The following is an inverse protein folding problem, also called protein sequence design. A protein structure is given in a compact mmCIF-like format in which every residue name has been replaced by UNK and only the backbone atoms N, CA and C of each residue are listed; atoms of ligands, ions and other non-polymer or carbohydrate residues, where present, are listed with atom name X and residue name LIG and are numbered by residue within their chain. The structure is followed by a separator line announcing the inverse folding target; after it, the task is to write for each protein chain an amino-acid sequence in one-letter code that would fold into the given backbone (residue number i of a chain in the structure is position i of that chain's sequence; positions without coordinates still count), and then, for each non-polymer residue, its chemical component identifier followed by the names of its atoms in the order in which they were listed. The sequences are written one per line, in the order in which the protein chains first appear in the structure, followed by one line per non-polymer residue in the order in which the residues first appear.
data_IF_916724618211
#
_entry.id   IF_916724618211
#
_cell.length_a   1.000
_cell.length_b   1.000
_cell.length_c   1.000
_cell.angle_alpha   90.00
_cell.angle_beta   90.00
_cell.angle_gamma   90.00
#
_symmetry.space_group_name_H-M   'P 1'
#
loop_
_entity.id
_entity.type
_entity.pdbx_description
1 polymer ?
#
# COMPACT_ATOMS: atom_id res chain seq x y z
N UNK A 1 -24.44 -21.00 6.59
CA UNK A 1 -23.16 -21.79 5.73
C UNK A 1 -21.77 -21.82 6.40
N UNK A 2 -20.98 -22.88 6.58
CA UNK A 2 -20.36 -23.47 7.87
C UNK A 2 -19.09 -22.36 7.51
N UNK A 3 -18.89 -23.06 5.79
CA UNK A 3 -17.70 -22.38 5.52
C UNK A 3 -17.54 -21.11 4.78
N UNK A 4 -18.52 -20.18 5.09
CA UNK A 4 -18.23 -18.87 4.44
C UNK A 4 -17.56 -18.24 5.85
N UNK A 5 -16.73 -17.62 5.27
CA UNK A 5 -16.09 -16.68 6.13
C UNK A 5 -15.84 -15.46 5.27
N UNK A 6 -17.19 -14.68 6.21
CA UNK A 6 -16.91 -12.68 5.16
C UNK A 6 -16.06 -11.94 6.36
N UNK A 7 -15.25 -11.30 5.14
CA UNK A 7 -14.65 -10.07 5.73
C UNK A 7 -15.37 -9.09 6.44
N UNK A 8 -16.47 -9.46 7.19
CA UNK A 8 -16.86 -8.13 7.95
C UNK A 8 -16.11 -6.88 8.00
N UNK A 9 -14.55 -7.24 9.05
CA UNK A 9 -14.58 -6.06 9.83
C UNK A 9 -13.97 -5.11 8.28
N UNK A 10 -13.83 -5.89 7.62
CA UNK A 10 -12.51 -5.04 5.93
C UNK A 10 -13.42 -4.24 5.30
N UNK A 11 -15.02 -4.88 5.28
CA UNK A 11 -16.48 -4.03 5.01
C UNK A 11 -16.91 -3.12 6.02
N UNK A 12 -16.90 -3.39 6.77
CA UNK A 12 -17.00 -2.37 8.30
C UNK A 12 -15.72 -0.79 8.07
N UNK A 13 -14.75 -1.51 8.04
CA UNK A 13 -13.59 -0.23 7.84
C UNK A 13 -13.79 0.52 6.49
N UNK A 14 -14.52 -0.11 5.47
CA UNK A 14 -14.65 0.67 4.16
C UNK A 14 -16.09 1.38 4.16
N UNK A 15 -17.36 1.14 4.74
CA UNK A 15 -18.63 1.47 4.85
C UNK A 15 -18.66 2.71 5.79
N UNK A 16 -17.83 2.60 7.05
CA UNK A 16 -17.56 3.84 8.12
C UNK A 16 -16.58 4.74 7.71
N UNK A 17 -15.77 4.97 6.50
CA UNK A 17 -15.13 6.20 5.65
C UNK A 17 -16.64 6.74 4.61
N UNK A 18 -17.67 5.95 4.97
CA UNK A 18 -18.55 7.39 4.66
C UNK A 18 -19.33 8.08 5.30
N UNK A 19 -19.24 7.60 6.55
CA UNK A 19 -20.01 8.31 7.60
C UNK A 19 -19.03 9.58 8.12
N UNK A 20 -17.83 9.47 7.94
CA UNK A 20 -16.79 10.69 8.00
C UNK A 20 -17.02 11.35 6.93
N UNK A 21 -16.60 10.67 5.68
CA UNK A 21 -17.22 12.34 4.80
C UNK A 21 -18.56 12.93 5.07
N UNK A 22 -19.94 11.94 5.38
CA UNK A 22 -20.82 12.70 5.96
C UNK A 22 -20.90 14.17 6.47
N UNK A 23 -20.24 13.59 7.91
CA UNK A 23 -19.74 14.46 8.46
C UNK A 23 -19.16 15.66 8.21
N UNK A 24 -18.28 15.42 7.37
CA UNK A 24 -17.26 16.42 6.75
C UNK A 24 -18.15 17.39 5.78
N UNK A 25 -19.13 16.44 5.51
CA UNK A 25 -19.68 17.61 3.49
C UNK A 25 -20.89 18.36 4.75
N UNK A 26 -21.64 17.50 6.41
CA UNK A 26 -22.22 18.16 6.51
C UNK A 26 -21.80 19.42 7.41
N UNK A 27 -20.50 19.61 7.71
CA UNK A 27 -19.89 20.45 7.89
C UNK A 27 -19.67 21.97 7.58
N UNK A 28 -19.14 21.24 5.84
CA UNK A 28 -18.85 22.33 5.00
C UNK A 28 -20.04 22.76 4.39
N UNK A 29 -21.11 21.68 4.79
CA UNK A 29 -22.65 22.66 4.09
C UNK A 29 -22.91 24.16 5.20
N UNK A 30 -23.17 23.77 6.33
CA UNK A 30 -23.24 24.52 7.30
C UNK A 30 -22.42 25.92 7.62
N UNK A 31 -21.08 25.95 7.14
CA UNK A 31 -19.69 27.04 6.90
C UNK A 31 -20.03 27.74 5.46
N UNK A 32 -20.93 27.04 4.65
CA UNK A 32 -20.88 27.58 3.09
C UNK A 32 -21.41 29.13 3.40
N UNK A 33 -22.67 29.39 4.19
CA UNK A 33 -23.84 30.09 4.50
C UNK A 33 -23.49 31.29 5.33
N UNK A 34 -22.20 30.79 6.48
CA UNK A 34 -22.28 31.39 7.59
C UNK A 34 -21.43 32.57 7.18
N UNK A 35 -21.71 33.85 8.07
CA UNK A 35 -20.94 34.90 8.05
C UNK A 35 -19.48 34.56 9.17
N UNK A 36 -18.49 35.64 8.72
CA UNK A 36 -17.47 35.25 9.45
C UNK A 36 -17.41 35.85 11.19
N UNK A 37 -18.27 35.31 11.62
CA UNK A 37 -18.78 35.85 13.23
C UNK A 37 -18.83 34.25 14.00
N UNK A 38 -18.68 34.71 15.46
CA UNK A 38 -19.59 33.74 16.36
C UNK A 38 -20.99 33.58 16.83
N UNK A 39 -21.10 32.52 15.77
CA UNK A 39 -22.90 32.29 15.45
C UNK A 39 -23.27 30.78 16.37
N UNK A 40 -24.09 30.40 16.15
CA UNK A 40 -24.64 29.18 16.65
C UNK A 40 -24.57 28.31 15.59
N UNK A 41 -24.57 28.19 14.31
CA UNK A 41 -24.01 27.32 12.85
C UNK A 41 -23.03 26.82 13.36
N UNK A 42 -22.04 27.60 13.41
CA UNK A 42 -20.39 27.26 13.54
C UNK A 42 -20.00 26.18 14.88
N UNK A 43 -20.76 27.31 16.36
CA UNK A 43 -20.51 26.47 17.42
C UNK A 43 -21.07 25.45 17.64
N UNK A 44 -22.43 25.23 17.03
CA UNK A 44 -23.34 24.06 17.62
C UNK A 44 -23.61 22.80 16.01
N UNK A 45 -24.27 23.70 15.52
CA UNK A 45 -25.01 22.88 13.98
C UNK A 45 -23.12 22.09 13.62
N UNK A 46 -22.72 22.85 13.04
CA UNK A 46 -21.10 22.57 12.24
C UNK A 46 -20.10 21.56 12.88
N UNK A 47 -20.13 21.84 14.66
CA UNK A 47 -19.51 20.75 15.29
C UNK A 47 -20.00 19.88 15.81
N UNK A 48 -21.44 19.68 15.39
CA UNK A 48 -22.17 18.08 16.29
C UNK A 48 -21.94 16.84 15.53
N UNK A 49 -21.39 16.93 14.30
CA UNK A 49 -21.02 15.29 13.80
C UNK A 49 -19.78 15.35 14.06
N UNK A 50 -18.98 16.21 14.91
CA UNK A 50 -17.48 16.23 15.03
C UNK A 50 -16.84 14.70 16.15
N UNK A 51 -17.86 15.13 17.22
CA UNK A 51 -17.05 13.84 18.62
C UNK A 51 -17.67 12.35 17.96
N UNK A 52 -18.71 12.45 16.99
CA UNK A 52 -19.18 11.11 16.57
C UNK A 52 -18.05 10.73 15.50
N UNK A 53 -17.51 11.38 14.72
CA UNK A 53 -16.62 11.11 13.70
C UNK A 53 -15.22 10.74 14.23
N UNK A 54 -14.68 11.66 15.21
CA UNK A 54 -13.07 11.06 16.11
C UNK A 54 -13.34 9.87 16.53
N UNK A 55 -14.62 9.28 17.54
CA UNK A 55 -14.76 8.41 17.87
C UNK A 55 -14.95 7.09 16.89
N UNK A 56 -15.77 7.26 16.09
CA UNK A 56 -16.02 6.39 14.76
C UNK A 56 -14.18 6.14 14.06
N UNK A 57 -13.38 6.99 13.79
CA UNK A 57 -12.35 7.07 13.33
C UNK A 57 -11.57 6.50 14.43
N UNK A 58 -11.23 6.49 15.58
CA UNK A 58 -10.55 5.81 16.73
C UNK A 58 -10.77 4.29 16.07
N UNK A 59 -12.36 3.65 16.70
CA UNK A 59 -12.97 2.44 15.75
C UNK A 59 -12.05 1.80 15.46
N UNK A 60 -12.70 2.28 14.12
CA UNK A 60 -11.68 2.05 12.41
C UNK A 60 -10.44 1.73 12.75
N UNK A 61 -9.17 2.50 13.53
CA UNK A 61 -8.27 2.30 13.31
C UNK A 61 -7.88 1.11 14.63
N UNK A 62 -8.68 0.74 15.30
CA UNK A 62 -8.29 0.11 16.81
C UNK A 62 -8.98 -1.41 15.68
N UNK A 63 -10.15 -1.29 15.12
CA UNK A 63 -10.05 -2.37 13.98
C UNK A 63 -9.55 -3.15 13.14
N UNK A 64 -8.70 -2.03 12.81
CA UNK A 64 -7.72 -2.13 10.90
C UNK A 64 -6.14 -2.52 11.89
N UNK A 65 -6.32 -2.70 13.47
CA UNK A 65 -5.29 -3.26 14.17
C UNK A 65 -5.23 -4.75 14.28
N UNK A 66 -6.55 -5.09 14.66
CA UNK A 66 -7.28 -6.57 14.76
C UNK A 66 -6.51 -7.06 13.91
N UNK A 67 -6.93 -6.48 12.36
CA UNK A 67 -7.06 -6.73 10.94
C UNK A 67 -5.72 -7.50 10.80
N UNK A 68 -5.12 -6.54 10.69
CA UNK A 68 -3.46 -6.40 10.12
C UNK A 68 -2.94 -7.69 11.32
N UNK A 69 -2.65 -7.82 12.28
CA UNK A 69 -2.20 -8.41 13.17
C UNK A 69 -2.65 -9.72 13.25
N UNK A 70 -4.25 -9.92 12.80
CA UNK A 70 -4.92 -11.34 12.35
C UNK A 70 -4.53 -11.80 11.32
N UNK A 71 -3.51 -11.05 10.25
CA UNK A 71 -3.42 -11.37 9.00
C UNK A 71 -2.78 -12.63 8.43
N UNK A 72 -3.25 -13.70 8.42
CA UNK A 72 -2.42 -14.88 7.55
C UNK A 72 -2.60 -15.19 5.82
N UNK A 73 -0.80 -15.03 5.86
CA UNK A 73 -0.24 -14.79 4.34
C UNK A 73 -0.41 -16.49 3.97
N UNK A 74 -0.91 -16.74 2.53
CA UNK A 74 -0.71 -17.97 1.66
C UNK A 74 0.38 -17.98 0.92
N UNK A 75 2.03 -18.24 1.52
CA UNK A 75 2.89 -17.87 1.25
C UNK A 75 3.54 -18.64 -0.07
N UNK A 76 2.84 -19.94 0.26
CA UNK A 76 2.55 -20.59 -1.01
C UNK A 76 1.77 -20.67 -2.44
N UNK A 77 0.80 -19.95 -2.43
CA UNK A 77 -0.38 -19.15 -3.02
C UNK A 77 0.37 -18.35 -3.74
N UNK A 78 0.87 -17.20 -2.64
CA UNK A 78 1.39 -16.03 -3.50
C UNK A 78 2.99 -16.58 -4.53
N UNK A 79 3.76 -17.26 -4.00
CA UNK A 79 4.46 -17.51 -4.98
C UNK A 79 4.11 -18.20 -5.91
N UNK A 80 3.40 -19.33 -5.93
CA UNK A 80 2.83 -19.85 -7.28
C UNK A 80 2.18 -19.01 -8.25
N UNK A 81 1.59 -18.39 -7.79
CA UNK A 81 0.97 -17.45 -8.38
C UNK A 81 1.43 -16.38 -9.02
N UNK A 82 2.65 -16.03 -8.63
CA UNK A 82 3.93 -15.01 -9.31
C UNK A 82 4.58 -16.18 -10.15
N UNK A 83 4.31 -17.11 -9.89
CA UNK A 83 5.55 -17.99 -11.16
C UNK A 83 4.15 -17.93 -12.22
N UNK A 84 3.39 -18.44 -12.19
CA UNK A 84 2.45 -18.75 -12.99
C UNK A 84 1.61 -17.89 -13.82
N UNK A 85 1.62 -16.46 -13.02
CA UNK A 85 1.49 -15.48 -14.22
C UNK A 85 2.27 -14.78 -14.07
N UNK A 86 2.18 -14.02 -15.65
CA UNK A 86 2.88 -13.57 -16.71
C UNK A 86 3.47 -12.31 -15.97
N UNK A 87 3.41 -12.12 -14.38
CA UNK A 87 4.26 -10.89 -14.11
C UNK A 87 5.67 -10.83 -14.05
N UNK A 88 6.41 -11.53 -14.39
CA UNK A 88 7.89 -11.74 -14.29
C UNK A 88 8.41 -11.08 -15.84
N UNK A 89 7.18 -11.36 -16.94
CA UNK A 89 7.67 -10.98 -18.13
C UNK A 89 8.44 -9.20 -18.34
N UNK A 90 7.98 -8.42 -17.27
CA UNK A 90 8.54 -7.12 -17.37
C UNK A 90 10.24 -7.14 -17.53
N UNK A 91 10.62 -8.41 -16.20
CA UNK A 91 12.37 -8.59 -16.24
C UNK A 91 12.90 -9.07 -17.82
N UNK A 92 11.91 -10.09 -18.72
CA UNK A 92 12.44 -10.75 -19.51
C UNK A 92 12.59 -9.59 -20.85
N UNK A 93 11.58 -8.88 -21.28
CA UNK A 93 11.64 -7.63 -22.06
C UNK A 93 13.15 -6.53 -21.66
N UNK A 94 13.02 -6.64 -20.08
CA UNK A 94 14.66 -5.67 -19.49
C UNK A 94 15.54 -6.18 -20.03
N UNK A 95 15.83 -7.95 -19.75
CA UNK A 95 16.58 -8.01 -20.14
C UNK A 95 17.20 -8.27 -21.45
N UNK A 96 16.53 -8.29 -22.14
CA UNK A 96 16.30 -7.88 -23.62
C UNK A 96 17.03 -7.13 -24.30
N UNK A 97 16.62 -5.58 -23.41
CA UNK A 97 17.25 -4.42 -23.74
C UNK A 97 18.14 -4.74 -23.54
N UNK A 98 18.92 -4.88 -22.11
CA UNK A 98 19.88 -4.54 -21.64
C UNK A 98 21.33 -5.56 -22.20
N UNK A 99 21.05 -6.58 -22.86
CA UNK A 99 21.93 -7.96 -23.16
C UNK A 99 21.87 -7.81 -24.44
N UNK A 100 20.45 -7.53 -25.64
CA UNK A 100 20.88 -7.91 -26.90
C UNK A 100 20.26 -6.56 -26.92
N UNK A 101 20.23 -5.40 -26.85
CA UNK A 101 20.67 -3.79 -27.54
C UNK A 101 19.27 -3.59 -28.12
N UNK A 102 17.75 -4.02 -28.01
CA UNK A 102 16.76 -4.32 -28.61
C UNK A 102 16.68 -2.97 -27.78
N UNK A 103 14.89 -1.87 -28.86
CA UNK A 103 14.63 -0.75 -28.39
C UNK A 103 14.02 -1.26 -27.01
N UNK A 104 13.29 -1.19 -26.01
CA UNK A 104 12.15 -1.55 -25.57
C UNK A 104 10.67 -1.56 -26.19
N UNK A 105 10.18 -0.92 -27.10
CA UNK A 105 9.07 -1.08 -27.90
C UNK A 105 9.46 -2.61 -28.30
N UNK A 106 10.41 -3.20 -28.73
CA UNK A 106 10.57 -4.17 -29.62
C UNK A 106 10.42 -5.42 -28.62
N UNK A 107 11.43 -5.18 -27.24
CA UNK A 107 11.88 -5.67 -26.20
C UNK A 107 9.72 -6.19 -25.65
N UNK A 108 9.17 -5.14 -25.32
CA UNK A 108 7.90 -5.30 -25.09
C UNK A 108 6.53 -5.90 -25.97
N UNK A 109 6.53 -5.58 -27.71
CA UNK A 109 6.19 -6.34 -28.40
C UNK A 109 6.66 -8.40 -28.30
N UNK A 110 7.80 -8.28 -27.80
CA UNK A 110 8.04 -9.69 -28.21
C UNK A 110 7.89 -10.24 -26.76
N UNK A 111 7.80 -9.91 -25.65
CA UNK A 111 7.10 -10.36 -24.29
C UNK A 111 5.58 -10.75 -24.34
N UNK A 112 5.22 -9.73 -24.69
CA UNK A 112 3.46 -9.48 -25.35
C UNK A 112 3.04 -10.60 -26.33
N UNK A 113 3.80 -10.93 -27.40
CA UNK A 113 3.45 -11.74 -28.52
C UNK A 113 3.98 -13.85 -27.26
N UNK A 114 4.88 -13.33 -26.51
CA UNK A 114 5.17 -14.81 -25.79
C UNK A 114 4.02 -14.72 -24.51
N UNK A 115 3.36 -13.82 -24.51
CA UNK A 115 2.21 -13.86 -23.45
C UNK A 115 1.01 -14.78 -24.23
N UNK A 116 0.63 -14.04 -25.13
CA UNK A 116 -0.34 -14.56 -26.09
C UNK A 116 -0.18 -16.43 -26.27
N UNK A 117 1.30 -16.55 -27.09
CA UNK A 117 1.40 -17.86 -27.56
C UNK A 117 1.40 -18.74 -26.71
N UNK A 118 1.94 -18.20 -25.41
CA UNK A 118 2.06 -19.41 -24.20
C UNK A 118 0.53 -19.27 -23.70
N UNK A 119 -0.42 -18.72 -23.40
CA UNK A 119 -1.91 -18.56 -22.98
C UNK A 119 -2.91 -19.65 -24.49
N UNK A 120 -2.57 -19.13 -25.65
CA UNK A 120 -2.99 -20.03 -26.75
C UNK A 120 -2.79 -21.46 -26.71
N UNK A 121 -1.59 -21.73 -26.49
CA UNK A 121 -0.70 -22.99 -26.34
C UNK A 121 -0.97 -23.59 -25.20
N UNK A 122 -1.64 -23.03 -24.12
CA UNK A 122 -2.28 -23.94 -22.63
C UNK A 122 -1.33 -24.36 -21.72
N UNK A 123 0.24 -23.18 -21.92
CA UNK A 123 0.63 -23.32 -20.70
C UNK A 123 0.58 -22.97 -19.57
N UNK A 124 0.96 -23.79 -18.65
CA UNK A 124 0.47 -23.59 -17.28
C UNK A 124 1.35 -22.33 -16.24
N UNK A 125 2.70 -21.63 -16.66
CA UNK A 125 2.61 -20.00 -16.11
C UNK A 125 3.85 -19.77 -17.22
N UNK A 126 4.73 -18.81 -16.44
CA UNK A 126 5.56 -17.96 -17.36
C UNK A 126 6.78 -18.28 -17.18
N UNK A 127 6.96 -19.23 -16.41
CA UNK A 127 8.30 -20.43 -16.12
C UNK A 127 8.23 -21.42 -17.18
N UNK A 128 7.23 -22.00 -17.73
CA UNK A 128 7.47 -22.98 -19.30
C UNK A 128 7.64 -22.27 -20.51
N UNK A 129 8.06 -21.31 -20.37
CA UNK A 129 8.44 -20.50 -21.62
C UNK A 129 10.06 -20.84 -21.66
N UNK A 130 10.66 -21.49 -22.39
CA UNK A 130 11.66 -22.04 -22.96
C UNK A 130 12.52 -21.03 -23.95
N UNK A 131 13.46 -20.93 -24.06
CA UNK A 131 14.60 -20.50 -25.02
C UNK A 131 14.32 -20.55 -26.45
N UNK A 132 13.91 -21.45 -27.13
CA UNK A 132 13.38 -21.61 -28.76
C UNK A 132 12.29 -20.90 -28.31
N UNK A 133 11.24 -20.65 -27.56
CA UNK A 133 10.21 -19.86 -27.92
C UNK A 133 10.19 -18.74 -28.16
N UNK A 134 11.15 -17.95 -27.30
CA UNK A 134 11.79 -16.58 -26.84
C UNK A 134 12.67 -16.69 -27.91
N UNK A 135 13.56 -17.28 -28.76
CA UNK A 135 14.37 -17.36 -29.98
C UNK A 135 13.45 -16.78 -31.41
N UNK A 136 12.45 -17.73 -31.26
CA UNK A 136 11.19 -17.84 -32.16
C UNK A 136 10.72 -16.49 -32.57
N UNK A 137 10.00 -15.95 -31.63
CA UNK A 137 9.07 -14.86 -31.25
C UNK A 137 10.16 -13.97 -31.63
N UNK A 138 11.12 -13.51 -30.80
CA UNK A 138 12.40 -12.06 -31.47
C UNK A 138 12.44 -12.44 -32.97
N UNK A 139 12.64 -13.52 -33.31
CA UNK A 139 13.02 -13.81 -35.08
C UNK A 139 11.57 -13.16 -35.42
N UNK A 140 10.49 -13.52 -35.62
CA UNK A 140 9.17 -13.02 -36.01
C UNK A 140 9.32 -11.10 -35.47
N UNK A 141 9.49 -11.08 -34.98
CA UNK A 141 8.92 -9.38 -34.46
C UNK A 141 10.14 -8.63 -34.69
N UNK A 142 11.70 -8.67 -34.44
CA UNK A 142 12.84 -8.27 -34.66
C UNK A 142 13.00 -8.09 -35.96
N UNK A 143 13.13 -9.04 -36.90
CA UNK A 143 13.45 -9.69 -38.01
C UNK A 143 15.14 -10.19 -37.30
N UNK A 144 15.59 -10.39 -36.54
CA UNK A 144 17.31 -10.68 -36.49
C UNK A 144 17.04 -12.20 -35.46
N UNK A 145 18.14 -12.69 -35.71
CA UNK A 145 17.70 -14.39 -34.50
C UNK A 145 19.01 -13.94 -33.68
N UNK A 146 18.80 -14.19 -32.62
CA UNK A 146 19.33 -14.23 -31.26
C UNK A 146 19.65 -15.16 -30.36
N UNK A 147 20.55 -15.62 -29.98
CA UNK A 147 20.91 -16.89 -28.98
C UNK A 147 20.33 -16.36 -27.48
N UNK A 148 19.45 -16.67 -26.92
CA UNK A 148 19.16 -16.65 -25.48
C UNK A 148 19.88 -17.57 -24.58
N UNK A 149 20.54 -17.20 -23.78
CA UNK A 149 21.26 -17.75 -22.82
C UNK A 149 19.89 -18.76 -21.76
N UNK A 150 20.29 -19.87 -21.51
CA UNK A 150 18.95 -20.69 -20.40
C UNK A 150 18.81 -20.14 -19.18
N UNK A 151 20.34 -19.66 -18.70
CA UNK A 151 20.41 -19.02 -17.28
C UNK A 151 20.02 -17.76 -17.20
N UNK A 152 20.20 -16.61 -18.09
CA UNK A 152 19.47 -15.93 -18.10
C UNK A 152 17.68 -15.64 -18.33
N UNK A 153 17.27 -16.70 -18.99
CA UNK A 153 15.92 -16.66 -19.56
C UNK A 153 15.41 -17.26 -18.07
N UNK A 154 15.98 -18.64 -16.93
CA UNK A 154 15.34 -18.45 -15.96
C UNK A 154 15.69 -17.50 -14.91
N UNK A 155 16.55 -16.58 -14.80
CA UNK A 155 16.82 -15.74 -14.31
C UNK A 155 16.21 -14.48 -14.16
N UNK A 156 15.14 -14.71 -15.21
CA UNK A 156 14.21 -13.35 -15.99
C UNK A 156 12.99 -13.78 -15.67
N UNK A 157 12.61 -15.30 -15.72
CA UNK A 157 11.47 -15.80 -15.56
C UNK A 157 11.20 -16.00 -13.64
N UNK A 158 12.22 -15.75 -12.89
CA UNK A 158 12.37 -16.36 -11.37
C UNK A 158 12.06 -14.69 -11.04
N UNK A 159 10.41 -15.04 -10.04
CA UNK A 159 10.08 -13.64 -9.43
C UNK A 159 10.92 -13.22 -7.67
N UNK A 160 10.98 -14.14 -7.33
CA UNK A 160 12.41 -13.80 -6.48
C UNK A 160 13.50 -13.01 -6.72
N UNK A 161 14.34 -13.08 -7.65
CA UNK A 161 15.30 -12.57 -8.10
C UNK A 161 14.31 -11.52 -8.83
N UNK A 162 13.68 -11.28 -9.68
CA UNK A 162 12.97 -9.88 -10.04
C UNK A 162 12.90 -8.95 -9.12
N UNK A 163 12.08 -9.38 -7.73
CA UNK A 163 12.04 -9.06 -6.54
C UNK A 163 13.44 -8.75 -5.74
N UNK A 164 14.21 -8.83 -5.71
CA UNK A 164 15.81 -8.80 -5.48
C UNK A 164 16.77 -7.69 -6.09
N UNK A 165 16.23 -7.94 -7.82
CA UNK A 165 16.98 -6.57 -8.81
C UNK A 165 16.46 -5.58 -8.51
N UNK A 166 14.95 -5.14 -7.53
CA UNK A 166 14.70 -3.87 -7.56
C UNK A 166 14.95 -2.97 -6.54
N UNK A 167 16.13 -3.03 -6.24
CA UNK A 167 16.88 -1.99 -5.10
C UNK A 167 17.07 -0.77 -5.01
N UNK A 168 16.39 -0.26 -5.96
CA UNK A 168 15.83 1.65 -5.68
C UNK A 168 15.18 2.16 -4.61
N UNK A 169 15.11 2.98 -4.12
CA UNK A 169 14.29 3.79 -2.85
C UNK A 169 12.82 3.35 -3.79
N UNK A 170 11.90 2.86 -2.66
CA UNK A 170 10.50 2.40 -2.85
C UNK A 170 10.52 0.92 -3.78
N UNK A 171 11.67 0.26 -4.04
CA UNK A 171 11.56 -0.89 -4.82
C UNK A 171 11.28 -1.75 -3.64
N UNK A 172 10.78 -3.19 -4.38
CA UNK A 172 10.22 -4.59 -3.29
C UNK A 172 11.45 -5.27 -3.06
N UNK A 173 13.06 -5.38 -3.18
CA UNK A 173 14.06 -5.85 -2.89
C UNK A 173 13.89 -5.69 -1.69
N UNK A 174 14.49 -6.84 -0.50
CA UNK A 174 14.82 -7.19 0.99
C UNK A 174 15.19 -5.46 1.51
N UNK A 175 16.49 -5.56 0.36
CA UNK A 175 17.32 -4.33 1.66
C UNK A 175 16.22 -3.10 1.31
N UNK A 176 16.27 -2.62 -0.08
CA UNK A 176 15.02 -1.72 0.03
C UNK A 176 14.20 -1.55 1.02
N UNK A 177 13.44 -2.35 1.29
CA UNK A 177 12.29 -2.89 2.30
C UNK A 177 12.78 -2.55 3.82
N UNK A 178 13.82 -3.19 4.04
CA UNK A 178 14.50 -2.67 5.42
C UNK A 178 15.05 -1.58 5.38
N UNK A 179 15.36 -0.53 4.59
CA UNK A 179 15.87 1.01 4.84
C UNK A 179 14.44 1.40 4.53
N UNK A 180 13.09 1.14 4.12
CA UNK A 180 12.12 2.02 4.45
C UNK A 180 11.36 1.56 5.55
N UNK A 181 11.49 0.11 6.28
CA UNK A 181 11.24 -0.30 7.93
C UNK A 181 12.08 0.75 8.65
N UNK A 182 13.49 0.66 7.93
CA UNK A 182 14.25 1.35 9.41
C UNK A 182 13.46 3.35 9.47
N UNK A 183 13.58 3.77 8.25
CA UNK A 183 12.88 4.97 8.40
C UNK A 183 11.54 5.06 9.08
N UNK A 184 10.44 4.61 9.00
CA UNK A 184 9.31 4.45 9.13
C UNK A 184 9.57 3.83 10.58
N UNK A 185 10.44 3.23 11.48
CA UNK A 185 10.70 2.86 12.65
C UNK A 185 11.16 4.62 13.46
N UNK A 186 12.14 5.28 12.79
CA UNK A 186 12.50 6.65 13.03
C UNK A 186 11.42 7.58 13.34
N UNK A 187 10.36 7.53 12.41
CA UNK A 187 9.36 8.20 12.10
C UNK A 187 8.68 7.87 13.15
N UNK A 188 8.16 7.15 13.11
CA UNK A 188 7.38 6.62 14.78
C UNK A 188 7.61 7.10 15.79
N UNK A 189 9.30 7.34 16.32
CA UNK A 189 9.95 7.00 17.65
C UNK A 189 9.77 8.54 17.62
N UNK A 190 10.00 9.63 16.60
CA UNK A 190 8.95 10.76 16.39
C UNK A 190 7.73 11.48 16.61
N UNK A 191 7.02 10.72 16.56
CA UNK A 191 5.45 10.86 16.57
C UNK A 191 5.46 10.54 17.93
N UNK A 192 5.72 9.20 18.32
CA UNK A 192 5.66 9.26 19.71
C UNK A 192 6.44 10.47 20.51
N UNK A 193 7.40 10.48 20.64
CA UNK A 193 7.78 11.81 21.23
C UNK A 193 7.34 13.25 21.41
N UNK A 194 5.98 13.68 20.01
CA UNK A 194 5.79 14.65 19.91
C UNK A 194 4.17 14.49 20.81
N UNK A 195 3.58 13.10 20.66
CA UNK A 195 2.27 12.79 21.50
C UNK A 195 2.59 12.83 22.85
N UNK A 196 4.09 11.81 23.26
CA UNK A 196 4.28 12.22 25.00
C UNK A 196 4.76 13.82 25.70
N UNK A 197 5.23 14.52 24.82
CA UNK A 197 5.40 16.01 25.21
C UNK A 197 4.17 16.70 25.50
N UNK A 198 3.09 16.66 24.23
CA UNK A 198 1.86 17.39 24.07
C UNK A 198 1.45 16.75 25.59
N UNK A 199 0.98 15.11 26.05
CA UNK A 199 0.13 14.85 26.76
C UNK A 199 0.87 15.35 28.30
N UNK A 200 2.12 15.22 28.29
CA UNK A 200 2.85 16.34 29.52
C UNK A 200 2.71 17.25 29.80
N UNK A 201 2.64 18.61 28.73
CA UNK A 201 2.25 19.34 28.62
C UNK A 201 1.05 20.15 29.41
N UNK A 202 0.06 18.83 28.60
CA UNK A 202 -1.70 18.91 29.25
C UNK A 202 -1.82 18.41 30.71
N UNK A 203 -1.09 17.93 31.24
CA UNK A 203 -0.73 17.40 32.24
C UNK A 203 -0.31 18.30 33.73
N UNK A 204 0.70 18.82 33.12
CA UNK A 204 1.63 19.94 33.81
C UNK A 204 0.62 20.67 33.79
N UNK A 205 -0.58 21.63 32.56
CA UNK A 205 -1.37 22.64 32.30
C UNK A 205 -2.24 22.26 33.96
N UNK A 206 -2.85 21.43 33.83
CA UNK A 206 -3.79 20.95 34.69
C UNK A 206 -3.28 21.02 36.37
N UNK A 207 -2.42 20.60 36.56
CA UNK A 207 -2.08 20.62 37.88
C UNK A 207 -1.85 22.20 38.33
N UNK A 208 -1.25 22.85 37.27
CA UNK A 208 -1.19 24.01 37.25
C UNK A 208 -2.14 24.82 37.78
N UNK A 209 -3.39 24.49 37.34
CA UNK A 209 -4.74 25.11 36.91
C UNK A 209 -5.23 24.92 38.51
N UNK A 210 -4.96 23.31 38.95
CA UNK A 210 -5.38 23.36 40.31
C UNK A 210 -5.08 23.71 41.66
N UNK A 211 -3.48 23.64 41.39
CA UNK A 211 -2.99 24.62 43.07
C UNK A 211 -3.43 26.21 42.91
N UNK A 212 -3.29 26.43 41.36
CA UNK A 212 -4.08 28.07 41.16
C UNK A 212 -5.67 28.12 42.33
N UNK A 213 -6.42 26.93 41.68
CA UNK A 213 -7.60 27.41 42.27
C UNK A 213 -8.00 27.01 43.58
N UNK A 214 -7.22 25.87 43.79
CA UNK A 214 -6.90 25.53 45.54
C UNK A 214 -6.51 27.04 46.49
N UNK A 215 -5.52 27.36 45.97
CA UNK A 215 -5.13 28.65 46.34
C UNK A 215 -5.95 30.13 46.84
N UNK A 216 -6.51 29.87 45.73
CA UNK A 216 -7.77 31.27 45.34
C UNK A 216 -8.71 30.67 46.53
N UNK A 217 -9.14 29.81 46.58
CA UNK A 217 -10.10 28.62 47.30
C UNK A 217 -9.71 28.81 48.69
N UNK A 218 -8.61 28.64 49.47
CA UNK A 218 -8.05 28.95 50.34
C UNK A 218 -8.10 30.66 50.88
N UNK A 219 -8.29 31.77 50.04
CA UNK A 219 -8.23 32.88 50.74
C UNK A 219 -9.87 33.75 50.87
N UNK A 220 -11.02 32.99 49.93
CA UNK A 220 -12.60 32.62 50.20
C UNK A 220 -12.86 32.17 51.74
#
# INVERSE_FOLDING_TARGET
MPQKKNPMPIEHLKAKSGHILGSLTAGLAVLKGTGFMHCREVNGEMMHPFGDAVHEAEAMLRLADVVVRGLRVNEARMVSAAERNFSTLTDLADALVRKHGFSFRIAHQVVGALVREAVESGLPGAADIDCAMVERVIARIAGRTVSIDASDLAASLDPRQNVERRTVTGGPAPSAVQRMLDRAARDLAADDAVVTAREAGLAAADERLRKAVAALASIA
#
